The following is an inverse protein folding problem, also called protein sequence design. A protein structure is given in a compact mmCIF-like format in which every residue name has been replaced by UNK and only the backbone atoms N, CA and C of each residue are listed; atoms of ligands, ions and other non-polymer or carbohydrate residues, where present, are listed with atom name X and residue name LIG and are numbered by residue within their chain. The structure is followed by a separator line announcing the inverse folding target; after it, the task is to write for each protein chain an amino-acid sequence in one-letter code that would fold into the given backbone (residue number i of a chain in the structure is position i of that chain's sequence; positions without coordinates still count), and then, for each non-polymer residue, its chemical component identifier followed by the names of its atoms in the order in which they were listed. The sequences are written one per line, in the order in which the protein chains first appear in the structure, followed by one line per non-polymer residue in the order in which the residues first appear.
data_IF_892459138083
#
_entry.id   IF_892459138083
#
_cell.length_a   1.000
_cell.length_b   1.000
_cell.length_c   1.000
_cell.angle_alpha   90.00
_cell.angle_beta   90.00
_cell.angle_gamma   90.00
#
_symmetry.space_group_name_H-M   'P 1'
#
loop_
_entity.id
_entity.type
_entity.pdbx_description
1 polymer ?
#
# COMPACT_ATOMS: atom_id res chain seq x y z
N UNK A 1 16.56 -11.57 3.66
CA UNK A 1 15.42 -12.36 3.49
C UNK A 1 14.56 -11.68 2.66
N UNK A 2 13.70 -12.17 2.02
CA UNK A 2 12.85 -11.23 0.82
C UNK A 2 11.55 -11.79 1.17
N UNK A 3 10.37 -10.85 1.02
CA UNK A 3 8.77 -10.76 2.05
C UNK A 3 8.28 -11.08 -0.07
N UNK A 4 7.43 -11.87 -0.08
CA UNK A 4 6.16 -11.86 -1.30
C UNK A 4 5.11 -10.64 -0.95
N UNK A 5 5.76 -9.50 -1.76
CA UNK A 5 4.40 -8.23 -1.82
C UNK A 5 3.54 -9.21 -2.54
N UNK A 6 1.80 -8.86 -2.20
CA UNK A 6 0.25 -9.31 -2.93
C UNK A 6 -0.52 -8.60 -2.59
N UNK A 7 -0.69 -7.60 -3.61
CA UNK A 7 -1.80 -6.48 -3.49
C UNK A 7 -3.05 -6.93 -3.61
N UNK A 8 -4.29 -7.41 -2.88
CA UNK A 8 -5.67 -7.60 -3.14
C UNK A 8 -6.14 -6.87 -4.34
N UNK A 9 -7.03 -7.64 -5.47
CA UNK A 9 -7.78 -7.84 -6.30
C UNK A 9 -8.34 -5.81 -6.31
N UNK A 10 -9.14 -6.05 -4.52
CA UNK A 10 -9.53 -4.49 -4.49
C UNK A 10 -8.80 -3.80 -4.42
N UNK A 11 -7.53 -3.59 -3.80
CA UNK A 11 -6.59 -2.23 -3.84
C UNK A 11 -6.09 -2.33 -4.82
N UNK A 12 -5.78 -3.22 -5.59
CA UNK A 12 -4.81 -3.18 -7.34
C UNK A 12 -6.84 -2.18 -8.61
N UNK A 13 -7.88 -2.43 -8.16
CA UNK A 13 -8.95 -1.69 -9.22
C UNK A 13 -8.81 -0.27 -8.44
N UNK A 14 -8.65 -0.45 -6.91
CA UNK A 14 -8.69 1.39 -6.30
C UNK A 14 -7.45 2.37 -6.65
N UNK A 15 -5.98 1.63 -6.72
CA UNK A 15 -5.34 2.51 -7.11
C UNK A 15 -5.32 2.60 -8.66
N UNK A 16 -6.40 1.41 -9.65
CA UNK A 16 -6.35 2.38 -10.73
C UNK A 16 -7.32 3.47 -10.80
N UNK A 17 -8.48 3.30 -10.12
CA UNK A 17 -8.96 4.64 -10.04
C UNK A 17 -8.19 5.81 -9.43
N UNK A 18 -7.87 5.98 -8.55
CA UNK A 18 -6.94 6.29 -8.07
C UNK A 18 -6.14 7.33 -9.30
N UNK A 19 -5.20 6.40 -10.04
CA UNK A 19 -4.26 6.49 -11.14
C UNK A 19 -5.02 7.28 -11.93
N UNK A 20 -6.38 6.98 -12.95
CA UNK A 20 -7.28 7.62 -13.86
C UNK A 20 -7.64 8.87 -13.60
N UNK A 21 -8.21 9.23 -12.19
CA UNK A 21 -8.88 10.50 -12.02
C UNK A 21 -7.72 11.16 -11.73
N UNK A 22 -6.56 11.28 -11.72
CA UNK A 22 -5.21 11.96 -11.50
C UNK A 22 -4.70 12.84 -12.33
N UNK A 23 -4.09 13.74 -12.32
CA UNK A 23 -3.17 14.57 -13.64
C UNK A 23 -1.93 13.86 -13.62
N UNK A 24 -0.98 13.85 -15.20
CA UNK A 24 0.31 13.30 -15.19
C UNK A 24 0.97 13.39 -13.98
N UNK A 25 0.75 14.43 -13.54
CA UNK A 25 1.97 14.80 -11.92
C UNK A 25 1.45 13.95 -11.05
N UNK A 26 0.32 14.00 -11.02
CA UNK A 26 -0.57 13.05 -9.68
C UNK A 26 -0.33 10.78 -10.19
N UNK A 27 -0.36 10.99 -11.31
CA UNK A 27 -0.11 9.98 -11.88
C UNK A 27 1.39 9.11 -11.59
N UNK A 28 2.11 10.08 -11.82
CA UNK A 28 3.45 9.83 -11.18
C UNK A 28 3.95 10.12 -9.98
N UNK A 29 3.15 9.97 -9.09
CA UNK A 29 3.52 10.54 -7.59
C UNK A 29 2.87 9.04 -7.27
N UNK A 30 1.63 8.99 -7.45
CA UNK A 30 1.00 7.51 -7.08
C UNK A 30 2.31 6.20 -7.54
N UNK A 31 2.26 6.44 -8.61
CA UNK A 31 3.48 5.04 -9.29
C UNK A 31 4.66 4.85 -8.35
N UNK A 32 5.51 6.46 -8.12
CA UNK A 32 6.44 6.55 -7.11
C UNK A 32 6.20 6.00 -5.97
N UNK A 33 5.22 6.67 -5.42
CA UNK A 33 4.87 5.75 -3.79
C UNK A 33 4.44 4.27 -4.34
N UNK A 34 3.77 3.87 -5.11
CA UNK A 34 3.12 2.13 -5.15
C UNK A 34 4.68 1.89 -5.02
N UNK A 35 5.83 1.52 -6.10
CA UNK A 35 6.78 1.54 -6.19
C UNK A 35 7.74 1.32 -4.85
N UNK A 36 7.63 2.53 -4.25
CA UNK A 36 8.72 2.69 -2.92
C UNK A 36 8.03 1.48 -1.74
N UNK A 37 6.39 1.66 -1.45
CA UNK A 37 5.76 0.88 -0.48
C UNK A 37 6.31 -0.91 -0.72
N UNK A 38 5.96 -1.09 -2.48
CA UNK A 38 6.48 -2.97 -2.87
C UNK A 38 7.83 -2.80 -2.61
N UNK A 39 8.78 -2.41 -2.73
CA UNK A 39 10.62 -1.92 -2.19
C UNK A 39 10.59 -1.84 -0.93
N UNK A 40 9.43 -1.24 -0.35
CA UNK A 40 9.93 -1.24 1.36
C UNK A 40 9.38 -2.41 2.24
N UNK A 41 8.69 -2.82 1.51
CA UNK A 41 7.42 -4.37 2.48
C UNK A 41 7.82 -5.38 1.91
N UNK A 42 8.62 -5.63 0.79
CA UNK A 42 9.78 -6.62 0.15
C UNK A 42 10.80 -6.83 1.04
N UNK A 43 11.53 -5.90 1.70
CA UNK A 43 12.56 -5.74 2.40
C UNK A 43 12.83 -6.21 3.65
N UNK A 44 11.62 -5.32 4.72
CA UNK A 44 10.77 -5.41 6.09
C UNK A 44 9.77 -5.25 6.44
N UNK A 45 8.77 -5.35 6.20
CA UNK A 45 7.61 -5.16 6.39
C UNK A 45 7.49 -5.33 8.18
N UNK A 46 7.83 -5.70 8.60
CA UNK A 46 7.66 -6.16 10.45
C UNK A 46 8.26 -4.65 10.95
N UNK A 47 9.32 -4.16 9.86
CA UNK A 47 10.04 -2.44 10.93
C UNK A 47 9.33 -1.03 9.88
N UNK A 48 8.60 -1.85 8.83
CA UNK A 48 7.74 -0.91 8.07
C UNK A 48 6.40 -0.26 8.93
N UNK A 49 5.99 0.51 8.94
CA UNK A 49 5.04 1.06 9.41
C UNK A 49 4.21 1.25 10.58
N UNK A 50 3.25 1.52 11.31
CA UNK A 50 2.93 1.38 12.64
C UNK A 50 1.79 0.40 12.78
N UNK A 51 2.20 -0.45 13.54
CA UNK A 51 1.11 -1.72 14.29
C UNK A 51 -0.05 -1.40 14.69
N UNK A 52 -1.10 -2.09 14.39
CA UNK A 52 -2.52 -1.68 14.72
C UNK A 52 -2.92 -3.10 14.85
N UNK A 53 -3.62 -2.93 15.46
CA UNK A 53 -4.68 -3.95 16.28
C UNK A 53 -5.17 -5.23 15.31
N UNK A 54 -4.95 -6.15 15.95
CA UNK A 54 -5.50 -7.41 14.79
C UNK A 54 -4.17 -7.55 13.57
N UNK A 55 -2.60 -7.90 14.26
CA UNK A 55 -1.74 -8.05 13.16
C UNK A 55 -1.77 -7.32 11.68
N UNK A 56 -2.63 -6.32 11.57
CA UNK A 56 -2.53 -5.34 10.95
C UNK A 56 -1.59 -4.11 10.65
N UNK A 57 -0.86 -3.61 9.93
CA UNK A 57 0.23 -2.41 9.88
C UNK A 57 -0.37 -1.52 8.90
N UNK A 58 -0.27 -0.21 9.03
CA UNK A 58 -0.12 1.09 8.22
C UNK A 58 0.86 1.30 7.87
N UNK A 59 1.37 1.51 6.46
CA UNK A 59 2.34 2.48 6.05
C UNK A 59 1.84 3.60 5.45
N UNK A 60 2.23 4.81 5.64
CA UNK A 60 1.96 6.19 5.03
C UNK A 60 3.18 6.53 4.15
N UNK A 61 2.81 6.67 2.68
CA UNK A 61 3.53 7.08 1.66
C UNK A 61 2.82 7.81 0.55
N UNK A 62 2.87 9.41 1.10
CA UNK A 62 2.10 10.57 0.54
C UNK A 62 2.30 9.84 -1.27
N UNK A 63 1.26 10.26 -2.36
CA UNK A 63 -0.04 10.43 -1.53
C UNK A 63 -1.50 9.31 -1.14
N UNK A 64 -0.41 8.07 -1.09
CA UNK A 64 -0.99 7.20 -0.65
C UNK A 64 -0.68 6.60 1.01
N UNK A 65 -1.81 5.84 1.32
CA UNK A 65 -1.76 5.01 2.70
C UNK A 65 -2.11 3.51 2.71
N UNK A 66 -1.18 2.57 3.00
CA UNK A 66 -1.56 1.09 2.66
C UNK A 66 -1.68 0.07 4.17
N UNK A 67 -2.39 0.03 4.00
CA UNK A 67 -3.32 -1.30 5.45
C UNK A 67 -2.20 -2.62 4.70
N UNK A 68 -1.62 -3.20 6.01
CA UNK A 68 -1.03 -4.23 5.23
C UNK A 68 -1.12 -5.69 6.43
N UNK A 69 -0.97 -7.06 6.15
CA UNK A 69 -0.72 -7.69 7.22
C UNK A 69 0.64 -8.48 6.62
N UNK A 70 1.06 -9.24 7.64
CA UNK A 70 2.10 -10.18 7.11
C UNK A 70 2.03 -11.25 7.81
N UNK A 71 2.01 -11.91 6.92
CA UNK A 71 1.32 -13.81 6.97
C UNK A 71 3.16 -14.36 6.89
N UNK A 72 2.51 -15.21 8.20
CA UNK A 72 4.05 -15.82 8.29
C UNK A 72 3.48 -17.59 7.98
N UNK A 73 3.93 -18.04 6.60
CA UNK A 73 3.26 -19.05 5.58
C UNK A 73 4.82 -19.16 5.68
N UNK A 74 4.84 -21.27 4.48
CA UNK A 74 5.97 -21.59 4.33
C UNK A 74 6.60 -20.29 3.18
N UNK A 75 6.10 -19.28 2.79
CA UNK A 75 6.78 -18.28 2.06
C UNK A 75 5.76 -17.03 3.00
N UNK A 76 6.55 -16.19 3.10
CA UNK A 76 6.12 -14.66 4.10
C UNK A 76 5.20 -13.99 2.88
N UNK A 77 4.18 -13.30 3.24
CA UNK A 77 3.19 -12.78 2.21
C UNK A 77 2.89 -11.50 2.62
N UNK A 78 2.81 -10.38 2.12
CA UNK A 78 2.94 -9.27 2.26
C UNK A 78 1.05 -8.59 1.54
N UNK A 79 -0.12 -8.74 2.53
CA UNK A 79 -1.42 -8.56 1.73
C UNK A 79 -1.49 -7.16 1.63
N UNK A 80 -1.78 -6.44 0.76
CA UNK A 80 -2.17 -5.01 0.94
C UNK A 80 -3.68 -4.50 0.92
N UNK A 81 -3.97 -3.56 1.48
CA UNK A 81 -5.31 -2.46 0.80
C UNK A 81 -5.13 -1.33 1.23
N UNK A 82 -5.61 -0.25 0.19
CA UNK A 82 -5.68 1.14 0.66
C UNK A 82 -6.53 1.44 1.77
N UNK A 83 -5.85 2.28 2.43
CA UNK A 83 -6.79 2.84 3.86
C UNK A 83 -7.60 4.06 3.41
N UNK A 84 -8.52 3.90 2.76
CA UNK A 84 -9.26 5.06 2.49
C UNK A 84 -8.50 6.02 1.54
N UNK A 85 -9.33 6.77 0.90
CA UNK A 85 -8.82 7.90 -0.20
C UNK A 85 -8.65 8.88 1.00
N UNK A 86 -7.77 9.24 0.53
CA UNK A 86 -7.23 11.37 0.97
C UNK A 86 -7.88 12.26 -0.13
N UNK A 87 -8.79 11.83 -0.59
CA UNK A 87 -9.95 12.74 -1.63
C UNK A 87 -10.18 13.32 -0.01
N UNK A 88 -9.51 14.82 -0.69
CA UNK A 88 -10.37 16.13 0.20
C UNK A 88 -11.74 15.76 -0.13
N UNK A 89 -13.15 15.57 0.64
CA UNK A 89 -14.35 15.89 0.20
C UNK A 89 -14.42 17.64 -0.21
N UNK A 90 -14.54 17.09 -1.80
CA UNK A 90 -14.98 18.23 -2.17
C UNK A 90 -16.42 18.69 -2.43
N UNK A 91 -16.71 19.67 -1.33
CA UNK A 91 -17.96 20.36 -0.93
C UNK A 91 -18.88 20.38 -2.04
#
# INVERSE_FOLDING_TARGET
MSYHVRWRKEASDELTDIWLDGDATDRREVTNATAAIDKALARNPEDCGESRSADRRILFNHPLAVIFQVLRSSARFTCCRFGGSLRPAIA
#
